data_IF_286650108743
#
_entry.id   IF_286650108743
#
_cell.length_a   1.000
_cell.length_b   1.000
_cell.length_c   1.000
_cell.angle_alpha   90.00
_cell.angle_beta   90.00
_cell.angle_gamma   90.00
#
_symmetry.space_group_name_H-M   'P 1'
#
loop_
_entity.id
_entity.type
_entity.pdbx_description
1 polymer ?
#
# COMPACT_ATOMS: atom_id res chain seq x y z
N UNK A 1 -7.74 -21.72 -72.01
CA UNK A 1 -7.39 -22.72 -70.71
C UNK A 1 -6.60 -21.86 -69.75
N UNK A 2 -7.79 -21.27 -68.63
CA UNK A 2 -7.46 -20.33 -67.95
C UNK A 2 -7.35 -20.89 -66.27
N UNK A 3 -6.04 -21.08 -66.12
CA UNK A 3 -5.28 -21.34 -64.60
C UNK A 3 -5.74 -20.62 -63.61
N UNK A 4 -6.97 -20.87 -62.80
CA UNK A 4 -7.19 -20.70 -61.33
C UNK A 4 -6.44 -21.12 -60.08
N UNK A 5 -5.12 -19.85 -59.58
CA UNK A 5 -4.69 -20.14 -58.12
C UNK A 5 -5.74 -19.94 -56.96
N UNK A 6 -5.81 -21.00 -56.62
CA UNK A 6 -6.48 -20.71 -55.13
C UNK A 6 -5.64 -20.06 -54.34
N UNK A 7 -5.93 -19.20 -53.55
CA UNK A 7 -5.21 -18.43 -52.69
C UNK A 7 -5.87 -19.25 -51.09
N UNK A 8 -5.13 -20.22 -50.38
CA UNK A 8 -5.83 -20.69 -49.39
C UNK A 8 -6.68 -19.53 -48.53
N UNK A 9 -7.74 -19.61 -47.74
CA UNK A 9 -8.02 -18.69 -46.67
C UNK A 9 -6.95 -18.58 -45.45
N UNK A 10 -6.02 -17.11 -45.26
CA UNK A 10 -5.77 -16.97 -44.62
C UNK A 10 -6.44 -17.13 -43.43
N UNK A 11 -6.09 -17.99 -42.77
CA UNK A 11 -6.74 -18.09 -41.30
C UNK A 11 -6.41 -17.04 -40.16
N UNK A 12 -7.17 -16.13 -39.82
CA UNK A 12 -6.30 -15.37 -38.36
C UNK A 12 -6.71 -16.33 -37.59
N UNK A 13 -5.38 -16.43 -37.63
CA UNK A 13 -4.69 -17.19 -35.64
C UNK A 13 -4.35 -15.53 -35.11
N UNK A 14 -5.18 -15.73 -34.61
CA UNK A 14 -5.65 -14.23 -33.33
C UNK A 14 -4.98 -15.11 -32.10
N UNK A 15 -3.62 -15.13 -32.24
CA UNK A 15 -2.86 -15.42 -30.70
C UNK A 15 -3.39 -14.31 -30.09
N UNK A 16 -4.31 -14.56 -28.98
CA UNK A 16 -4.39 -14.10 -27.64
C UNK A 16 -3.23 -14.36 -27.07
N UNK A 17 -2.06 -13.47 -27.12
CA UNK A 17 -1.26 -12.78 -26.21
C UNK A 17 -1.57 -12.41 -25.24
N UNK A 18 -2.18 -13.43 -23.75
CA UNK A 18 -2.79 -12.75 -22.87
C UNK A 18 -1.16 -12.04 -22.05
N UNK A 19 -1.57 -10.57 -22.63
CA UNK A 19 -0.74 -9.51 -22.05
C UNK A 19 -1.33 -9.44 -20.23
N UNK A 20 -0.71 -9.86 -19.66
CA UNK A 20 -0.51 -10.10 -18.51
C UNK A 20 -0.15 -8.57 -18.12
N UNK A 21 -1.14 -7.45 -18.81
CA UNK A 21 -1.11 -6.39 -18.14
C UNK A 21 -1.83 -6.30 -16.62
N UNK A 22 -1.27 -6.31 -15.77
CA UNK A 22 -1.51 -5.63 -14.20
C UNK A 22 -2.38 -4.36 -14.56
N UNK A 23 -3.67 -4.35 -14.89
CA UNK A 23 -4.10 -3.48 -15.22
C UNK A 23 -3.89 -2.27 -14.24
N UNK A 24 -3.65 -0.99 -14.60
CA UNK A 24 -3.04 0.20 -13.18
C UNK A 24 -4.67 0.67 -12.51
N UNK A 25 -4.67 0.34 -11.50
CA UNK A 25 -6.16 0.92 -10.49
C UNK A 25 -6.13 2.18 -10.76
N UNK A 26 -7.71 2.86 -11.14
CA UNK A 26 -7.37 4.03 -10.42
C UNK A 26 -8.09 4.32 -9.50
N UNK A 27 -7.26 5.25 -8.26
CA UNK A 27 -7.59 5.63 -7.13
C UNK A 27 -8.83 6.52 -6.96
N UNK A 28 -9.82 6.08 -7.30
CA UNK A 28 -11.44 6.43 -7.29
C UNK A 28 -11.49 6.37 -6.17
N UNK A 29 -11.29 6.05 -4.76
CA UNK A 29 -11.90 6.00 -3.23
C UNK A 29 -10.95 7.16 -2.92
N UNK A 30 -9.60 7.13 -3.42
CA UNK A 30 -8.37 8.57 -3.18
C UNK A 30 -9.25 10.11 -2.72
N UNK A 31 -10.42 10.47 -3.96
CA UNK A 31 -10.81 11.43 -3.68
C UNK A 31 -9.99 13.08 -5.05
N UNK A 32 -9.06 12.17 -5.67
CA UNK A 32 -8.12 12.71 -6.58
C UNK A 32 -8.78 12.92 -7.69
N UNK A 33 -9.88 12.61 -8.14
CA UNK A 33 -10.75 12.34 -9.28
C UNK A 33 -10.45 10.80 -9.80
N UNK A 34 -11.65 10.05 -10.33
CA UNK A 34 -12.19 9.18 -10.87
C UNK A 34 -11.06 8.45 -11.96
N UNK A 35 -10.21 9.30 -12.63
CA UNK A 35 -9.11 8.94 -13.64
C UNK A 35 -7.78 8.73 -13.03
N UNK A 36 -7.60 9.04 -11.71
CA UNK A 36 -5.74 9.27 -11.30
C UNK A 36 -5.64 8.08 -11.34
N UNK A 37 -4.27 7.95 -10.98
CA UNK A 37 -3.35 6.63 -11.20
C UNK A 37 -2.07 7.21 -10.32
N UNK A 38 -1.15 5.94 -10.06
CA UNK A 38 -0.02 5.80 -9.31
C UNK A 38 0.65 4.94 -9.59
N UNK A 39 2.26 5.45 -9.55
CA UNK A 39 2.87 4.24 -9.95
C UNK A 39 2.83 3.23 -8.08
N UNK A 40 2.96 4.02 -7.13
CA UNK A 40 2.65 3.00 -6.14
C UNK A 40 1.57 3.47 -5.23
N UNK A 41 0.35 2.62 -4.64
CA UNK A 41 -0.45 3.11 -3.84
C UNK A 41 -0.53 2.51 -2.04
N UNK A 42 -0.29 2.94 -1.13
CA UNK A 42 -0.82 2.22 -0.01
C UNK A 42 -1.56 3.03 1.11
N UNK A 43 -2.37 2.29 1.36
CA UNK A 43 -3.38 3.14 2.30
C UNK A 43 -3.65 1.82 3.43
N UNK A 44 -4.23 2.00 4.60
CA UNK A 44 -5.23 1.27 5.44
C UNK A 44 -6.48 1.03 5.02
N UNK A 45 -6.65 2.27 3.79
CA UNK A 45 -8.15 1.86 3.23
C UNK A 45 -7.79 1.79 2.04
N UNK A 46 -9.46 1.64 1.40
CA UNK A 46 -9.30 0.54 0.08
C UNK A 46 -9.18 2.11 -0.74
N UNK A 47 -8.04 2.48 -1.84
CA UNK A 47 -8.11 3.45 -2.49
C UNK A 47 -8.67 3.44 -4.29
N UNK A 48 -8.96 2.38 -4.21
CA UNK A 48 -9.91 1.66 -5.56
C UNK A 48 -10.62 1.04 -5.37
N UNK A 49 -11.96 1.52 -6.02
CA UNK A 49 -12.66 0.46 -6.28
C UNK A 49 -12.66 -0.99 -6.90
N UNK A 50 -11.53 -1.30 -8.12
CA UNK A 50 -11.30 -2.00 -8.82
C UNK A 50 -9.87 -3.16 -8.23
N UNK A 51 -9.52 -2.33 -6.44
CA UNK A 51 -8.22 -3.57 -5.76
C UNK A 51 -9.72 -4.11 -4.87
N UNK A 52 -8.84 -5.63 -5.42
CA UNK A 52 -9.62 -6.91 -4.64
C UNK A 52 -8.26 -7.57 -4.16
N UNK A 53 -7.42 -6.95 -3.76
CA UNK A 53 -6.20 -7.08 -2.79
C UNK A 53 -6.68 -6.92 -0.82
N UNK A 54 -5.92 -7.73 0.01
CA UNK A 54 -5.81 -7.14 0.93
C UNK A 54 -4.96 -5.99 1.13
N UNK A 55 -5.37 -5.21 2.69
CA UNK A 55 -4.52 -4.24 3.05
C UNK A 55 -2.86 -4.07 3.59
N UNK A 56 -2.82 -4.87 4.78
CA UNK A 56 -1.74 -5.25 5.08
C UNK A 56 -1.51 -6.78 5.23
N UNK A 57 -0.50 -7.34 5.47
CA UNK A 57 -0.27 -8.62 6.56
C UNK A 57 0.75 -8.46 7.60
N UNK A 58 0.06 -8.88 9.02
CA UNK A 58 0.61 -8.90 9.95
C UNK A 58 0.69 -10.03 10.85
N UNK A 59 1.99 -9.76 11.45
CA UNK A 59 2.31 -10.14 12.02
C UNK A 59 2.31 -10.59 14.08
N UNK A 60 1.52 -11.52 14.51
CA UNK A 60 1.11 -11.63 15.62
C UNK A 60 2.80 -12.06 16.66
N UNK A 61 2.54 -10.99 17.61
CA UNK A 61 4.15 -11.53 18.59
C UNK A 61 4.50 -12.31 19.47
N UNK A 62 2.56 -12.90 19.50
CA UNK A 62 2.82 -14.07 20.88
C UNK A 62 3.12 -15.38 20.47
N UNK A 63 3.16 -15.63 19.20
CA UNK A 63 3.53 -16.89 18.05
C UNK A 63 4.04 -16.57 16.87
N UNK A 64 4.42 -15.68 16.55
CA UNK A 64 4.59 -15.20 14.92
C UNK A 64 3.72 -15.42 13.80
N UNK A 65 2.53 -15.56 14.16
CA UNK A 65 1.58 -16.59 12.83
C UNK A 65 1.39 -14.92 12.24
N UNK A 66 1.13 -14.96 10.76
CA UNK A 66 0.85 -14.17 9.86
C UNK A 66 -0.75 -14.11 9.75
N UNK A 67 -1.22 -13.34 9.47
CA UNK A 67 -2.68 -13.23 8.89
C UNK A 67 -2.64 -11.41 7.79
N UNK A 68 -3.29 -11.74 6.76
CA UNK A 68 -3.64 -11.14 5.37
C UNK A 68 -5.03 -10.32 6.05
N UNK A 69 -5.04 -8.95 6.30
CA UNK A 69 -6.24 -8.33 6.78
C UNK A 69 -6.59 -7.52 5.68
N UNK A 70 -7.32 -7.31 5.51
CA UNK A 70 -8.83 -6.80 4.27
C UNK A 70 -9.94 -5.67 4.44
N UNK A 71 -10.43 -5.49 3.96
CA UNK A 71 -11.11 -4.29 3.99
C UNK A 71 -12.72 -4.76 3.90
N UNK A 72 -13.58 -3.92 4.93
CA UNK A 72 -14.75 -3.98 5.17
C UNK A 72 -15.45 -3.50 3.79
N UNK A 73 -16.44 -3.58 3.55
CA UNK A 73 -17.56 -3.49 2.46
C UNK A 73 -17.34 -1.76 2.13
N UNK A 74 -17.17 -0.89 2.93
CA UNK A 74 -16.95 0.23 3.11
C UNK A 74 -16.03 1.19 2.62
N UNK A 75 -14.65 -0.05 2.45
CA UNK A 75 -13.48 0.46 2.22
C UNK A 75 -12.71 0.58 3.23
N UNK A 76 -12.84 0.30 4.40
CA UNK A 76 -12.26 0.44 5.90
C UNK A 76 -11.58 -0.78 5.76
N UNK A 77 -10.31 -0.55 6.95
CA UNK A 77 -9.37 -1.63 7.29
C UNK A 77 -10.52 -2.71 8.36
N UNK A 78 -10.34 -4.13 7.67
CA UNK A 78 -10.89 -4.63 8.57
C UNK A 78 -10.83 -4.93 9.95
N UNK A 79 -11.26 -3.89 10.76
CA UNK A 79 -10.39 -3.66 12.19
C UNK A 79 -10.94 -4.62 13.08
N UNK A 80 -12.42 -5.15 13.11
CA UNK A 80 -12.70 -6.46 13.66
C UNK A 80 -12.11 -7.72 13.38
N UNK A 81 -11.38 -8.01 12.14
CA UNK A 81 -10.82 -9.20 12.00
C UNK A 81 -9.11 -9.50 12.69
N UNK A 82 -8.87 -8.00 12.52
CA UNK A 82 -7.26 -7.63 12.96
C UNK A 82 -7.36 -7.92 14.57
N UNK A 83 -8.58 -7.23 15.28
CA UNK A 83 -8.74 -7.75 16.84
C UNK A 83 -8.78 -8.72 16.73
N UNK A 84 -9.58 -9.77 16.31
CA UNK A 84 -9.64 -10.93 16.80
C UNK A 84 -8.38 -11.80 16.63
N UNK A 85 -7.67 -11.25 15.24
CA UNK A 85 -6.34 -11.84 15.17
C UNK A 85 -5.32 -11.71 16.14
N UNK A 86 -4.98 -10.91 16.46
CA UNK A 86 -4.05 -9.97 17.35
C UNK A 86 -4.55 -10.28 18.61
N UNK A 87 -5.60 -10.00 19.00
CA UNK A 87 -5.72 -10.39 20.55
C UNK A 87 -5.12 -9.18 21.71
N UNK A 88 -4.65 -10.16 22.71
CA UNK A 88 -4.15 -8.95 23.83
C UNK A 88 -2.82 -8.38 23.19
N UNK A 89 -2.05 -8.94 22.27
CA UNK A 89 -0.47 -8.95 22.07
C UNK A 89 -0.57 -8.23 20.95
N UNK A 90 0.98 -7.30 20.68
CA UNK A 90 1.66 -6.86 19.30
C UNK A 90 1.41 -7.60 18.24
N UNK A 91 0.80 -6.55 17.44
CA UNK A 91 0.68 -6.71 16.05
C UNK A 91 1.31 -5.93 14.92
N UNK A 92 2.28 -6.13 14.16
CA UNK A 92 3.06 -6.23 13.02
C UNK A 92 2.87 -6.17 11.83
N UNK A 93 3.13 -4.98 11.00
CA UNK A 93 3.20 -5.21 9.60
C UNK A 93 4.30 -5.36 9.38
N UNK A 94 3.92 -6.79 8.66
CA UNK A 94 5.25 -7.64 7.78
C UNK A 94 5.21 -6.89 6.26
N UNK A 95 3.93 -6.43 5.99
CA UNK A 95 3.68 -6.44 4.03
C UNK A 95 2.56 -5.00 4.12
N UNK A 96 3.05 -4.06 3.56
CA UNK A 96 1.70 -3.40 2.96
C UNK A 96 1.56 -3.40 1.48
N UNK A 97 0.50 -3.62 1.07
CA UNK A 97 0.30 -4.07 0.04
C UNK A 97 -0.09 -2.94 -0.82
N UNK A 98 0.24 -3.11 -2.30
CA UNK A 98 0.33 -2.29 -2.83
C UNK A 98 -1.32 -2.21 -4.01
N UNK A 99 -1.85 -0.87 -3.48
CA UNK A 99 -3.18 -0.73 -4.33
C UNK A 99 -2.75 -0.72 -5.78
N UNK A 100 -1.92 -0.17 -6.12
CA UNK A 100 -1.92 0.59 -7.67
C UNK A 100 -2.16 -0.27 -8.93
N UNK A 101 -1.85 -1.72 -8.30
CA UNK A 101 -2.09 -2.96 -9.13
C UNK A 101 -0.66 -3.16 -10.16
N UNK A 102 0.64 -2.75 -9.35
CA UNK A 102 1.89 -2.86 -10.03
C UNK A 102 2.67 -3.95 -9.08
N UNK A 103 1.90 -4.41 -7.92
CA UNK A 103 2.52 -5.55 -7.24
C UNK A 103 3.53 -5.03 -6.48
N UNK A 104 3.69 -3.60 -6.18
CA UNK A 104 4.98 -3.07 -5.52
C UNK A 104 4.71 -3.16 -3.93
N UNK A 105 4.47 -3.98 -3.36
CA UNK A 105 4.53 -4.44 -1.97
C UNK A 105 5.49 -3.93 -1.16
N UNK A 106 5.31 -3.23 -0.19
CA UNK A 106 6.37 -2.66 1.14
C UNK A 106 6.43 -3.81 1.86
N UNK A 107 7.72 -4.25 2.07
CA UNK A 107 7.95 -5.47 3.18
C UNK A 107 9.25 -5.15 4.39
N UNK A 108 8.74 -5.93 5.07
CA UNK A 108 10.38 -6.08 6.15
C UNK A 108 9.89 -7.57 6.88
N UNK A 109 11.33 -7.69 6.07
CA UNK A 109 11.75 -9.38 6.75
C UNK A 109 11.78 -9.18 8.42
N UNK A 110 12.79 -8.72 9.01
CA UNK A 110 12.99 -8.37 10.18
C UNK A 110 12.25 -7.96 11.65
N UNK A 111 11.75 -8.88 11.67
CA UNK A 111 10.56 -8.52 13.06
C UNK A 111 10.76 -7.45 13.72
N UNK A 112 12.55 -7.58 14.43
CA UNK A 112 12.69 -6.35 15.18
C UNK A 112 12.08 -4.93 14.45
N UNK A 113 12.31 -4.62 13.23
CA UNK A 113 12.36 -3.41 12.47
C UNK A 113 10.69 -3.04 11.61
N UNK A 114 10.03 -4.52 11.87
CA UNK A 114 8.24 -3.54 11.22
C UNK A 114 7.86 -2.97 12.42
N UNK A 115 6.66 -2.06 11.85
CA UNK A 115 6.13 -0.96 12.32
C UNK A 115 4.97 -1.70 12.95
N UNK A 116 4.34 -0.80 13.46
CA UNK A 116 3.24 -1.63 14.31
C UNK A 116 1.56 -1.04 14.00
N UNK A 117 1.69 -1.62 14.24
CA UNK A 117 -0.25 -1.43 13.80
C UNK A 117 -1.21 -1.63 15.17
N UNK A 118 -1.01 -2.82 16.06
CA UNK A 118 -1.61 -2.77 17.29
C UNK A 118 -0.40 -3.03 18.68
N UNK A 119 -0.81 -2.38 19.42
CA UNK A 119 -0.30 -2.05 20.34
C UNK A 119 -0.94 -2.66 21.59
N UNK A 120 -0.09 -3.96 22.02
CA UNK A 120 -0.87 -4.87 23.52
C UNK A 120 -2.00 -4.94 23.05
N UNK A 121 -3.01 -5.40 21.84
CA UNK A 121 -4.63 -5.62 21.89
C UNK A 121 -5.25 -3.87 21.50
N UNK A 122 -4.43 -3.06 21.47
CA UNK A 122 -4.72 -1.52 20.83
C UNK A 122 -4.50 -1.16 19.60
N UNK A 123 -6.07 -1.07 18.90
CA UNK A 123 -5.19 -0.73 17.34
C UNK A 123 -4.75 1.23 17.68
N UNK A 124 -3.52 1.12 16.80
CA UNK A 124 -3.27 2.68 16.62
C UNK A 124 -3.77 3.51 15.64
N UNK A 125 -4.11 4.40 16.66
CA UNK A 125 -5.22 5.63 15.72
C UNK A 125 -4.79 6.76 15.68
N UNK A 126 -5.24 7.20 14.12
CA UNK A 126 -4.48 8.86 14.16
C UNK A 126 -6.19 9.26 13.65
N UNK A 127 -6.75 10.54 13.97
CA UNK A 127 -7.90 11.13 14.17
C UNK A 127 -9.04 10.00 13.44
N UNK A 128 -8.64 9.27 14.53
CA UNK A 128 -9.87 8.08 15.24
C UNK A 128 -10.04 6.81 13.92
N UNK A 129 -8.95 7.01 13.09
CA UNK A 129 -8.73 6.36 11.81
C UNK A 129 -7.11 4.90 11.96
N UNK A 130 -7.22 4.17 11.60
CA UNK A 130 -6.25 3.04 11.68
C UNK A 130 -4.99 3.64 11.17
N UNK A 131 -3.86 3.13 11.83
CA UNK A 131 -2.27 3.95 11.14
C UNK A 131 -1.31 3.14 11.85
N UNK A 132 -0.29 2.89 10.93
CA UNK A 132 0.81 2.07 11.33
C UNK A 132 1.73 3.13 11.76
N UNK A 133 2.18 2.61 13.39
CA UNK A 133 3.14 3.36 14.04
C UNK A 133 4.73 3.39 13.48
N UNK A 134 5.19 3.59 12.61
CA UNK A 134 6.77 3.79 12.72
C UNK A 134 7.35 4.34 13.51
N UNK A 135 8.28 3.84 14.13
CA UNK A 135 8.90 4.78 15.38
C UNK A 135 10.41 3.88 15.31
N UNK A 136 11.71 4.88 16.02
CA UNK A 136 12.66 4.59 16.29
C UNK A 136 13.29 4.73 17.54
N UNK A 137 15.04 4.43 17.64
CA UNK A 137 15.28 4.72 18.70
C UNK A 137 16.53 4.60 18.65
N UNK A 138 17.73 5.92 18.57
CA UNK A 138 18.73 5.88 18.13
C UNK A 138 19.10 5.84 16.73
N UNK A 139 19.90 4.92 16.16
CA UNK A 139 20.18 4.63 15.19
C UNK A 139 19.23 3.46 14.15
N UNK A 140 18.22 2.89 15.03
CA UNK A 140 17.32 1.67 14.76
C UNK A 140 16.07 1.84 14.57
N UNK A 141 15.61 2.26 12.89
CA UNK A 141 14.14 2.91 12.49
C UNK A 141 13.57 1.60 12.58
N UNK A 142 11.74 0.93 12.82
CA UNK A 142 11.52 0.73 11.48
C UNK A 142 10.94 0.83 10.58
N UNK A 143 10.99 0.12 9.73
CA UNK A 143 10.90 0.27 7.82
C UNK A 143 9.51 -0.55 7.79
N UNK A 144 9.34 -0.20 5.86
CA UNK A 144 8.45 -1.17 5.22
C UNK A 144 9.98 -1.09 3.93
N UNK A 145 10.41 -1.77 3.40
CA UNK A 145 11.15 -1.41 2.13
C UNK A 145 10.23 -2.15 0.78
N UNK A 146 10.49 -1.01 0.01
CA UNK A 146 9.83 -1.72 -1.53
C UNK A 146 10.68 -2.59 -2.02
N UNK A 147 10.18 -4.47 -2.18
CA UNK A 147 10.93 -5.18 -3.04
C UNK A 147 11.73 -4.95 -4.62
N UNK A 148 11.76 -4.33 -5.11
CA UNK A 148 12.21 -3.93 -6.13
C UNK A 148 12.02 -2.63 -6.31
N UNK A 149 13.13 -1.75 -6.86
CA UNK A 149 13.11 -0.28 -7.07
C UNK A 149 11.33 0.24 -8.11
N UNK A 150 11.55 1.32 -7.88
CA UNK A 150 10.72 1.71 -8.69
C UNK A 150 11.24 2.32 -10.02
N UNK A 151 10.39 1.85 -11.07
CA UNK A 151 11.18 2.16 -12.53
C UNK A 151 10.50 2.52 -13.48
N UNK A 152 9.11 3.20 -12.83
CA UNK A 152 8.86 4.33 -13.41
C UNK A 152 8.46 5.50 -12.72
N UNK A 153 8.78 6.87 -13.29
CA UNK A 153 8.24 7.75 -13.24
C UNK A 153 6.88 8.39 -13.10
N UNK A 154 6.68 8.08 -11.76
CA UNK A 154 5.47 8.18 -11.40
C UNK A 154 5.31 9.27 -9.98
N UNK A 155 4.19 9.42 -9.70
CA UNK A 155 4.03 10.23 -8.60
C UNK A 155 3.77 8.62 -7.28
N UNK A 156 4.29 9.12 -5.85
CA UNK A 156 4.34 7.94 -5.13
C UNK A 156 2.94 9.17 -4.06
N UNK A 157 1.70 8.00 -3.77
CA UNK A 157 0.95 8.77 -2.96
C UNK A 157 1.01 8.21 -1.95
N UNK A 158 1.46 8.57 -0.35
CA UNK A 158 1.33 7.94 0.42
C UNK A 158 0.50 8.97 1.68
N UNK A 159 -0.95 8.25 1.65
CA UNK A 159 -1.71 8.79 2.42
C UNK A 159 -1.47 8.38 3.86
N UNK A 160 -0.80 9.32 4.68
CA UNK A 160 -0.46 9.47 6.30
C UNK A 160 -1.22 10.72 6.67
N UNK A 161 -2.68 10.62 7.21
CA UNK A 161 -3.34 11.63 7.81
C UNK A 161 -2.16 11.99 8.99
N UNK A 162 -1.55 12.86 8.98
CA UNK A 162 -1.00 13.12 10.16
C UNK A 162 -1.99 14.21 10.59
N UNK A 163 -2.22 14.54 12.01
CA UNK A 163 -3.02 15.55 12.95
C UNK A 163 -2.16 16.88 13.16
N UNK A 164 -2.24 17.56 12.29
CA UNK A 164 -1.68 19.06 12.52
C UNK A 164 -2.58 19.28 13.83
N UNK A 165 -2.03 18.98 14.87
CA UNK A 165 -2.40 19.79 16.30
C UNK A 165 -1.86 21.37 15.92
N UNK A 166 -2.78 22.28 15.47
CA UNK A 166 -2.36 24.10 15.92
C UNK A 166 -1.98 25.17 14.81
N UNK A 167 -2.40 23.95 13.37
CA UNK A 167 -2.04 25.35 12.22
C UNK A 167 -3.73 24.84 11.18
N UNK A 168 -4.59 26.20 11.22
CA UNK A 168 -6.04 26.53 10.72
C UNK A 168 -5.70 26.28 9.09
N UNK A 169 -4.24 25.98 8.75
CA UNK A 169 -4.68 26.53 7.22
C UNK A 169 -3.54 25.38 6.67
N UNK A 170 -3.16 24.46 7.12
CA UNK A 170 -2.61 23.14 6.48
C UNK A 170 -3.62 22.45 6.16
N UNK A 171 -4.22 22.89 5.09
CA UNK A 171 -4.61 22.11 3.77
C UNK A 171 -3.61 21.07 3.67
N UNK A 172 -3.25 19.75 4.08
CA UNK A 172 -2.59 18.17 3.83
C UNK A 172 -2.78 17.85 2.43
N UNK A 173 -2.51 19.03 1.59
CA UNK A 173 -1.71 18.45 0.27
C UNK A 173 -0.94 17.75 0.89
N UNK A 174 -0.35 16.44 0.21
CA UNK A 174 0.67 15.78 -0.11
C UNK A 174 1.77 16.70 -0.81
N UNK A 175 2.22 17.68 -0.09
CA UNK A 175 3.22 18.59 -0.58
C UNK A 175 4.41 17.49 -0.03
N UNK A 176 4.95 16.60 -0.26
CA UNK A 176 6.02 16.56 -0.63
C UNK A 176 6.48 15.62 -1.93
N UNK A 177 6.34 16.41 -3.16
CA UNK A 177 7.28 15.53 -3.93
C UNK A 177 8.52 15.24 -3.79
N UNK A 178 8.50 14.00 -2.86
CA UNK A 178 9.87 13.20 -2.24
C UNK A 178 10.61 12.50 -4.03
N UNK A 179 11.05 13.38 -4.25
CA UNK A 179 11.82 12.75 -5.21
C UNK A 179 13.03 11.17 -4.24
N UNK A 180 12.11 9.79 -4.57
CA UNK A 180 12.33 8.95 -3.66
C UNK A 180 13.42 8.41 -4.69
N UNK A 181 15.01 8.76 -4.29
CA UNK A 181 16.10 8.54 -5.08
C UNK A 181 16.06 7.44 -3.54
N UNK A 182 15.59 6.11 -3.55
CA UNK A 182 15.88 5.00 -2.72
C UNK A 182 14.58 4.12 -1.92
N UNK A 183 13.57 4.25 -2.73
CA UNK A 183 12.48 3.16 -2.29
C UNK A 183 12.47 3.32 -0.62
N UNK A 184 12.55 3.76 0.13
CA UNK A 184 12.16 3.30 1.67
C UNK A 184 11.59 4.85 2.50
N UNK A 185 10.17 4.16 2.96
CA UNK A 185 9.87 5.53 3.72
C UNK A 185 10.16 5.27 5.26
N UNK A 186 10.81 6.51 5.47
CA UNK A 186 11.43 6.78 7.29
C UNK A 186 10.30 8.03 7.35
N UNK A 187 9.95 7.50 8.94
CA UNK A 187 9.15 8.96 9.74
C UNK A 187 10.18 9.72 10.63
N UNK A 188 10.49 10.93 9.94
CA UNK A 188 10.58 12.06 10.61
C UNK A 188 10.26 12.22 11.84
N UNK A 189 10.31 11.95 13.26
CA UNK A 189 9.95 12.11 13.95
C UNK A 189 10.05 13.87 14.23
N UNK A 190 9.08 15.00 14.66
CA UNK A 190 9.70 16.16 14.58
C UNK A 190 10.09 16.66 16.09
N UNK A 191 11.25 16.11 16.71
CA UNK A 191 12.18 16.68 17.40
C UNK A 191 13.57 16.90 16.56
N UNK A 192 13.48 18.43 16.88
CA UNK A 192 14.61 18.66 16.95
C UNK A 192 14.31 20.10 16.50
N UNK A 193 13.72 21.04 17.28
CA UNK A 193 14.30 22.57 17.60
C UNK A 193 14.60 22.66 19.22
N UNK A 194 15.83 23.14 18.80
CA UNK A 194 16.98 24.36 19.59
C UNK A 194 16.98 25.24 18.45
#
# INVERSE_FOLDING_TARGET
>A
MTYRIALPKLACFVIFLTLNAQAQNTLDKAGLGSGATASAAYSTRRLSSSYSGYALRVLRTSDNTLLDIGFTANGDLDSTALKTFVGSSTGQATTWYDQSGHGLDLTQATIARQPILVNSGTINRENNRPFIRFFGSGTTYNSLNLAADMTTVGHVSAVLRFSASIYPNLRALADHTDYCRGGTIHAFDGHHLE
#
